data_IF_610801645956
#
_entry.id   IF_610801645956
#
_cell.length_a   1.000
_cell.length_b   1.000
_cell.length_c   1.000
_cell.angle_alpha   90.00
_cell.angle_beta   90.00
_cell.angle_gamma   90.00
#
_symmetry.space_group_name_H-M   'P 1'
#
loop_
_entity.id
_entity.type
_entity.pdbx_description
1 polymer ?
#
# COMPACT_ATOMS: atom_id res chain seq x y z
N UNK A 1 1.69 3.00 18.43
CA UNK A 1 2.28 4.57 18.33
C UNK A 1 2.25 5.11 16.37
N UNK A 2 2.01 6.19 16.48
CA UNK A 2 2.32 6.55 15.14
C UNK A 2 3.72 6.62 15.00
N UNK A 3 3.94 6.34 13.87
CA UNK A 3 5.34 7.02 13.46
C UNK A 3 5.75 8.15 13.84
N UNK A 4 6.74 8.77 14.32
CA UNK A 4 7.43 9.72 14.43
C UNK A 4 7.09 10.42 12.69
N UNK A 5 6.49 11.56 12.50
CA UNK A 5 6.12 11.86 10.89
C UNK A 5 7.26 12.77 10.85
N UNK A 6 7.93 12.41 9.81
CA UNK A 6 9.34 13.53 9.44
C UNK A 6 8.68 14.36 9.05
N UNK A 7 9.32 15.38 9.55
CA UNK A 7 8.63 17.12 8.89
C UNK A 7 9.18 17.11 7.57
N UNK A 8 8.14 17.54 6.80
CA UNK A 8 8.09 17.49 4.90
C UNK A 8 9.48 18.58 4.63
N UNK A 9 10.34 19.22 5.55
CA UNK A 9 11.14 20.18 5.15
C UNK A 9 12.45 19.37 4.42
N UNK A 10 12.29 18.13 4.47
CA UNK A 10 13.82 16.35 3.96
C UNK A 10 13.49 16.21 3.37
N UNK A 11 12.46 16.13 1.98
CA UNK A 11 12.06 15.53 0.79
C UNK A 11 12.98 16.57 0.06
N UNK A 12 14.10 15.88 -0.14
CA UNK A 12 15.68 16.50 -0.68
C UNK A 12 15.34 15.55 -2.14
N UNK A 13 13.90 15.41 -2.81
CA UNK A 13 13.75 14.24 -3.58
C UNK A 13 13.73 14.82 -5.04
N UNK A 14 15.06 14.64 -5.85
CA UNK A 14 15.16 14.66 -7.54
C UNK A 14 13.99 14.16 -8.19
N UNK A 15 13.25 13.39 -7.71
CA UNK A 15 12.26 12.69 -8.43
C UNK A 15 11.54 13.59 -9.81
N UNK A 16 11.45 13.20 -11.16
CA UNK A 16 10.40 13.66 -12.01
C UNK A 16 9.22 14.38 -11.49
N UNK A 17 9.04 13.44 -10.41
CA UNK A 17 7.54 13.69 -9.80
C UNK A 17 7.11 15.32 -8.97
N UNK A 18 8.00 15.86 -9.37
CA UNK A 18 7.49 16.97 -8.35
C UNK A 18 7.87 16.99 -6.88
N UNK A 19 8.40 15.47 -6.12
CA UNK A 19 8.21 15.16 -4.72
C UNK A 19 7.97 16.08 -3.10
N UNK A 20 9.09 17.58 -4.31
CA UNK A 20 9.38 18.51 -2.76
C UNK A 20 8.02 19.21 -2.76
N UNK A 21 6.74 19.78 -3.75
CA UNK A 21 5.98 20.19 -3.53
C UNK A 21 4.52 20.14 -2.87
N UNK A 22 4.89 18.55 -1.96
CA UNK A 22 3.66 18.20 -1.39
C UNK A 22 3.34 18.99 -0.29
N UNK A 23 1.86 19.29 0.22
CA UNK A 23 1.70 19.82 1.75
C UNK A 23 1.00 18.50 2.50
N UNK A 24 1.50 19.10 3.33
CA UNK A 24 1.59 18.56 4.94
C UNK A 24 -0.18 17.69 5.38
N UNK A 25 -1.06 18.79 5.30
CA UNK A 25 -2.34 18.70 5.56
C UNK A 25 -2.98 17.34 5.53
N UNK A 26 -3.45 16.59 4.60
CA UNK A 26 -4.09 15.67 4.06
C UNK A 26 -3.35 14.12 4.74
N UNK A 27 -2.46 14.10 4.82
CA UNK A 27 -1.44 12.85 5.30
C UNK A 27 -1.83 12.99 6.69
N UNK A 28 -2.28 13.67 7.57
CA UNK A 28 -2.17 13.38 9.11
C UNK A 28 -3.56 12.97 9.52
N UNK A 29 -4.53 13.10 8.47
CA UNK A 29 -5.81 12.40 8.79
C UNK A 29 -5.82 11.43 9.22
N UNK A 30 -5.23 10.78 7.74
CA UNK A 30 -5.09 8.93 7.58
C UNK A 30 -4.46 7.93 9.02
N UNK A 31 -4.10 9.02 9.60
CA UNK A 31 -3.28 8.08 10.90
C UNK A 31 -5.07 7.95 11.88
N UNK A 32 -5.45 9.16 12.20
CA UNK A 32 -6.64 8.79 13.07
C UNK A 32 -8.02 7.77 12.62
N UNK A 33 -7.47 6.83 11.39
CA UNK A 33 -8.63 6.37 10.66
C UNK A 33 -8.89 4.72 11.74
N UNK A 34 -9.28 3.78 11.50
CA UNK A 34 -9.14 2.48 11.84
C UNK A 34 -8.30 1.64 11.22
N UNK A 35 -7.72 0.36 11.53
CA UNK A 35 -6.72 -0.14 10.36
C UNK A 35 -7.14 -0.60 9.29
N UNK A 36 -8.69 -0.93 9.17
CA UNK A 36 -8.99 -1.10 7.87
C UNK A 36 -9.07 -0.40 7.27
N UNK A 37 -9.84 1.14 7.69
CA UNK A 37 -10.36 1.79 6.28
C UNK A 37 -8.46 2.61 6.42
N UNK A 38 -7.55 2.37 7.36
CA UNK A 38 -5.88 3.28 6.39
C UNK A 38 -5.51 1.87 5.43
N UNK A 39 -5.97 0.56 5.47
CA UNK A 39 -5.51 0.08 4.45
C UNK A 39 -6.17 -0.28 3.13
N UNK A 40 -7.62 0.19 3.71
CA UNK A 40 -8.42 0.49 2.25
C UNK A 40 -7.85 2.14 1.81
N UNK A 41 -7.46 3.08 2.52
CA UNK A 41 -7.35 4.36 2.14
C UNK A 41 -5.60 4.18 1.14
N UNK A 42 -4.89 2.64 2.02
CA UNK A 42 -3.67 2.96 1.19
C UNK A 42 -3.60 2.48 -0.19
N UNK A 43 -4.92 1.59 -0.48
CA UNK A 43 -5.00 0.57 -0.92
C UNK A 43 -5.78 1.63 -2.51
N UNK A 44 -6.73 2.80 -2.01
CA UNK A 44 -6.61 3.67 -3.23
C UNK A 44 -5.64 4.63 -3.65
N UNK A 45 -4.43 4.47 -3.05
CA UNK A 45 -3.46 5.76 -3.52
C UNK A 45 -2.07 4.63 -4.47
N UNK A 46 -2.69 3.46 -4.72
CA UNK A 46 -1.72 2.71 -5.43
C UNK A 46 -2.52 2.59 -6.47
N UNK A 47 -1.72 2.73 -7.91
CA UNK A 47 -2.45 2.37 -8.81
C UNK A 47 -1.50 1.62 -9.91
N UNK A 48 -2.03 0.43 -10.31
CA UNK A 48 -1.55 -0.18 -11.37
C UNK A 48 -1.98 0.00 -12.31
N UNK A 49 -0.98 0.30 -13.62
CA UNK A 49 -0.92 0.68 -15.06
C UNK A 49 -0.58 -0.13 -15.79
N UNK A 50 -1.63 -0.61 -16.99
CA UNK A 50 -0.87 -1.07 -17.82
C UNK A 50 0.53 -0.48 -18.76
N UNK A 51 1.39 -1.11 -19.02
CA UNK A 51 2.52 -0.41 -19.88
C UNK A 51 2.02 -0.45 -21.38
N UNK A 52 1.88 0.98 -21.87
CA UNK A 52 1.77 0.80 -23.23
C UNK A 52 2.66 0.54 -24.52
N UNK A 53 3.36 -0.57 -25.06
CA UNK A 53 4.17 -0.82 -25.80
C UNK A 53 4.53 0.60 -26.88
N UNK A 54 5.62 0.83 -26.64
CA UNK A 54 6.17 2.11 -27.65
C UNK A 54 6.78 1.97 -28.97
N UNK A 55 6.82 0.42 -29.22
CA UNK A 55 6.86 0.12 -30.62
C UNK A 55 5.79 -1.03 -31.15
N UNK A 56 4.78 -0.64 -31.76
CA UNK A 56 3.87 -1.56 -32.29
C UNK A 56 4.80 -3.01 -33.27
N UNK A 57 5.97 -2.50 -33.58
CA UNK A 57 6.70 -3.68 -34.95
C UNK A 57 6.73 -4.96 -33.94
N UNK A 58 5.86 -5.62 -35.33
CA UNK A 58 5.79 -7.25 -35.52
C UNK A 58 5.86 -8.31 -34.61
N UNK A 59 5.29 -8.14 -33.29
CA UNK A 59 4.79 -8.94 -32.12
C UNK A 59 3.11 -8.39 -31.82
N UNK A 60 2.38 -8.90 -32.01
CA UNK A 60 0.87 -8.77 -31.11
C UNK A 60 0.81 -9.76 -30.35
N UNK A 61 1.72 -9.89 -29.59
CA UNK A 61 1.09 -10.79 -28.22
C UNK A 61 1.95 -10.04 -27.15
N UNK A 62 0.96 -9.36 -26.61
CA UNK A 62 1.15 -8.31 -25.10
C UNK A 62 1.75 -9.23 -23.98
N UNK A 63 1.58 -11.10 -24.02
CA UNK A 63 1.64 -11.60 -23.30
C UNK A 63 3.72 -11.67 -23.17
N UNK A 64 4.53 -11.77 -23.95
CA UNK A 64 5.59 -11.31 -24.41
C UNK A 64 6.48 -10.62 -23.79
N UNK A 65 5.67 -9.97 -23.17
CA UNK A 65 6.92 -8.57 -22.71
C UNK A 65 6.89 -9.28 -21.06
N UNK A 66 8.07 -9.05 -20.85
CA UNK A 66 8.57 -9.29 -18.92
C UNK A 66 7.71 -8.23 -18.98
N UNK A 67 7.70 -6.98 -19.18
CA UNK A 67 6.92 -5.97 -17.41
C UNK A 67 5.66 -5.57 -18.27
N UNK A 68 4.60 -6.31 -17.51
CA UNK A 68 2.94 -6.01 -18.79
C UNK A 68 2.28 -4.79 -17.64
N UNK A 69 2.96 -4.29 -16.67
CA UNK A 69 2.47 -3.53 -15.45
C UNK A 69 3.58 -2.99 -14.87
N UNK A 70 2.58 -1.54 -14.72
CA UNK A 70 3.43 -0.33 -13.77
C UNK A 70 2.76 -0.29 -12.23
N UNK A 71 3.09 0.15 -11.53
CA UNK A 71 2.71 0.60 -9.90
C UNK A 71 2.94 2.14 -10.21
N UNK A 72 1.52 2.73 -10.08
CA UNK A 72 1.63 4.56 -9.74
C UNK A 72 1.59 5.16 -8.24
N UNK A 73 2.11 5.62 -7.48
CA UNK A 73 1.62 6.13 -6.23
C UNK A 73 0.96 7.00 -6.58
N UNK A 74 -0.11 7.83 -6.12
CA UNK A 74 -0.70 9.01 -5.27
C UNK A 74 -0.86 9.44 -4.12
N UNK A 75 -0.89 10.94 -4.06
CA UNK A 75 -1.27 11.22 -2.80
C UNK A 75 -2.26 12.43 -3.01
N UNK A 76 -3.11 12.66 -2.07
CA UNK A 76 -3.64 13.79 -1.55
C UNK A 76 -3.17 15.00 -1.46
N UNK A 77 -3.44 16.14 -2.30
CA UNK A 77 -2.78 17.39 -2.54
C UNK A 77 -4.03 18.06 -2.58
N UNK A 78 -3.78 19.76 -1.93
CA UNK A 78 -4.84 21.01 -1.92
C UNK A 78 -5.25 20.70 -3.56
N UNK A 79 -5.05 20.32 -5.01
CA UNK A 79 -5.62 20.71 -5.89
C UNK A 79 -5.92 18.97 -6.49
N UNK A 80 -6.16 18.11 -5.76
CA UNK A 80 -6.72 16.93 -5.85
C UNK A 80 -5.34 15.71 -5.43
N UNK A 81 -5.02 14.79 -6.65
CA UNK A 81 -4.50 13.31 -5.89
C UNK A 81 -3.13 13.90 -6.79
N UNK A 82 -1.71 14.21 -6.52
CA UNK A 82 -0.14 14.01 -7.38
C UNK A 82 0.32 12.52 -7.12
N UNK A 83 0.72 12.53 -8.56
CA UNK A 83 1.38 11.32 -8.65
C UNK A 83 2.94 11.91 -7.88
N UNK A 84 3.48 10.73 -7.20
CA UNK A 84 4.91 10.64 -6.07
C UNK A 84 5.69 9.50 -6.57
N UNK A 85 6.89 9.14 -6.09
CA UNK A 85 8.02 8.53 -6.35
C UNK A 85 7.46 7.50 -5.07
N UNK A 86 7.73 6.19 -5.56
CA UNK A 86 7.96 5.22 -3.91
C UNK A 86 8.70 5.52 -3.01
N UNK A 87 9.66 6.34 -3.34
CA UNK A 87 10.56 6.34 -2.12
C UNK A 87 9.62 7.63 -1.04
N UNK A 88 9.40 8.56 -1.25
CA UNK A 88 8.16 10.04 -1.01
C UNK A 88 6.74 9.49 -0.24
N UNK A 89 6.41 8.11 -1.23
CA UNK A 89 5.20 7.55 -0.64
C UNK A 89 5.42 7.09 0.40
N UNK A 90 6.63 6.12 0.80
CA UNK A 90 6.58 5.49 1.81
C UNK A 90 7.17 6.10 3.16
N UNK A 91 7.75 7.40 2.82
CA UNK A 91 8.33 8.40 3.90
C UNK A 91 7.58 8.88 4.76
N UNK A 92 6.33 9.30 3.81
CA UNK A 92 5.14 10.10 3.98
C UNK A 92 4.25 9.27 4.79
N UNK A 93 4.12 8.02 4.37
CA UNK A 93 3.03 7.36 5.07
C UNK A 93 3.56 6.57 5.65
N UNK A 94 4.98 6.55 6.21
CA UNK A 94 5.78 5.88 7.07
C UNK A 94 5.61 3.96 7.05
N UNK A 95 5.62 3.72 5.89
CA UNK A 95 5.76 2.15 5.47
C UNK A 95 7.15 1.58 5.28
N UNK A 96 7.17 0.32 6.00
CA UNK A 96 7.86 -0.55 5.13
C UNK A 96 7.65 -0.80 3.64
N UNK A 97 8.67 -1.23 3.17
CA UNK A 97 9.06 -1.59 1.98
C UNK A 97 7.87 -3.57 1.52
N UNK A 98 8.15 -4.25 2.67
CA UNK A 98 7.43 -5.17 3.03
C UNK A 98 5.97 -5.03 3.07
N UNK A 99 5.74 -4.09 3.61
CA UNK A 99 4.02 -3.62 3.76
C UNK A 99 3.40 -3.08 2.32
N UNK A 100 4.09 -2.36 1.29
CA UNK A 100 4.09 -1.60 0.19
C UNK A 100 4.02 -2.51 -0.78
N UNK A 101 4.89 -3.82 -0.42
CA UNK A 101 4.31 -5.09 -1.91
C UNK A 101 3.77 -5.46 -1.29
N UNK A 102 3.29 -5.71 -0.41
CA UNK A 102 2.31 -6.66 0.37
C UNK A 102 0.68 -6.44 -0.33
N UNK A 103 1.02 -5.05 -0.32
CA UNK A 103 -0.56 -4.29 -0.63
C UNK A 103 -0.47 -4.13 -2.33
N UNK A 104 0.52 -4.32 -2.95
CA UNK A 104 0.63 -4.33 -4.69
C UNK A 104 0.25 -5.49 -4.59
N UNK A 105 0.68 -6.82 -4.49
CA UNK A 105 0.65 -8.51 -4.85
C UNK A 105 -1.00 -8.35 -4.82
N UNK A 106 -1.82 -8.16 -3.22
CA UNK A 106 -3.13 -8.49 -3.13
C UNK A 106 -3.93 -7.03 -4.30
N UNK A 107 -3.67 -6.31 -4.70
CA UNK A 107 -3.95 -5.42 -5.91
C UNK A 107 -3.85 -5.77 -6.93
N UNK A 108 -2.48 -6.98 -7.54
CA UNK A 108 -2.31 -7.19 -8.61
C UNK A 108 -2.99 -8.74 -8.73
N UNK A 109 -3.60 -9.27 -7.66
CA UNK A 109 -4.41 -10.53 -7.51
C UNK A 109 -5.66 -9.95 -7.97
N UNK A 110 -6.38 -8.61 -7.55
CA UNK A 110 -7.67 -8.04 -7.82
C UNK A 110 -8.35 -7.73 -6.91
N UNK A 111 -7.71 -7.81 -5.86
CA UNK A 111 -8.70 -7.30 -4.45
C UNK A 111 -9.27 -5.86 -4.48
N UNK A 112 -10.43 -6.15 -4.46
CA UNK A 112 -11.06 -4.85 -4.61
C UNK A 112 -10.72 -3.44 -2.81
N UNK A 113 -10.74 -4.48 -1.95
CA UNK A 113 -10.24 -4.06 -0.56
C UNK A 113 -9.34 -4.34 0.06
N UNK A 114 -8.21 -3.85 1.21
CA UNK A 114 -7.80 -4.80 2.44
C UNK A 114 -8.73 -5.28 2.90
N UNK A 115 -8.64 -6.83 3.40
CA UNK A 115 -9.10 -7.30 4.46
C UNK A 115 -7.15 -7.78 5.05
N UNK A 116 -7.58 -7.35 6.50
CA UNK A 116 -6.07 -8.14 7.29
C UNK A 116 -7.08 -9.20 7.56
N UNK A 117 -5.88 -9.99 7.06
CA UNK A 117 -6.39 -11.45 7.74
C UNK A 117 -5.37 -11.86 8.44
N UNK A 118 -4.12 -11.65 9.36
CA UNK A 118 -2.95 -11.54 10.26
C UNK A 118 -4.11 -12.23 11.60
N UNK A 119 -3.35 -12.84 12.08
CA UNK A 119 -4.02 -13.91 12.90
C UNK A 119 -5.41 -14.70 12.84
N UNK A 120 -5.97 -14.78 11.31
CA UNK A 120 -7.10 -15.47 11.62
C UNK A 120 -7.07 -16.69 9.87
N UNK A 121 -6.11 -17.32 10.20
CA UNK A 121 -5.61 -18.71 9.35
C UNK A 121 -6.41 -19.48 10.34
N UNK A 122 -7.40 -20.26 9.86
CA UNK A 122 -8.06 -21.40 10.45
C UNK A 122 -6.93 -22.50 10.71
N UNK A 123 -5.90 -22.56 10.03
CA UNK A 123 -4.81 -23.47 9.93
C UNK A 123 -3.49 -23.29 10.58
N UNK A 124 -4.06 -22.21 11.12
CA UNK A 124 -2.39 -21.70 12.05
C UNK A 124 -2.74 -22.32 13.71
N UNK A 125 -1.88 -22.92 13.98
CA UNK A 125 -1.45 -23.71 15.78
C UNK A 125 -1.88 -22.68 16.52
N UNK A 126 -1.52 -21.29 15.83
CA UNK A 126 -1.90 -20.29 17.16
C UNK A 126 -2.66 -20.05 18.39
N UNK A 127 -4.08 -20.33 17.10
CA UNK A 127 -5.50 -20.45 17.60
C UNK A 127 -5.78 -21.55 18.29
N UNK A 128 -5.18 -22.44 17.95
CA UNK A 128 -5.64 -23.64 19.26
C UNK A 128 -5.86 -23.53 20.72
N UNK A 129 -7.00 -23.02 21.20
CA UNK A 129 -7.59 -22.59 22.62
C UNK A 129 -6.60 -24.14 23.07
N UNK A 130 -5.66 -23.70 24.03
CA UNK A 130 -5.11 -25.34 24.50
C UNK A 130 -6.30 -25.82 25.47
N UNK A 131 -7.11 -25.28 25.72
CA UNK A 131 -8.03 -25.64 26.99
C UNK A 131 -9.35 -24.95 26.57
N UNK A 132 -10.26 -26.07 26.33
CA UNK A 132 -11.92 -25.31 25.84
C UNK A 132 -12.01 -25.12 27.49
N UNK A 133 -13.45 -25.03 27.55
CA UNK A 133 -14.51 -24.10 28.43
C UNK A 133 -14.78 -25.49 29.32
N UNK A 134 -14.65 -26.63 28.77
CA UNK A 134 -14.93 -27.67 29.62
C UNK A 134 -13.68 -27.89 30.34
N UNK A 135 -12.39 -27.83 29.99
CA UNK A 135 -10.91 -28.05 30.89
C UNK A 135 -10.62 -27.08 31.91
N UNK A 136 -11.72 -25.74 31.98
CA UNK A 136 -11.68 -24.43 33.00
C UNK A 136 -12.53 -24.98 34.20
N UNK A 137 -13.50 -25.60 33.71
CA UNK A 137 -14.35 -26.22 35.04
C UNK A 137 -14.24 -27.55 35.72
N UNK A 138 -12.97 -28.19 34.98
CA UNK A 138 -12.11 -29.24 36.07
C UNK A 138 -10.94 -28.92 37.10
N UNK A 139 -10.77 -27.36 37.19
CA UNK A 139 -9.48 -26.96 38.09
C UNK A 139 -10.87 -26.51 39.77
#
# INVERSE_FOLDING_TARGET
MPPKSVPFKLATCKCKYRCHDLVENEVRNFWKQREDDRCNFLFGLINIVRIKQRRQGTTNVPALSRRQISVTYCLPSTNGHIQVCAKTFRDILSLSQKRTYSVIEKKKKGDVCFTNRRGKNPRSHSHKTKYTDEDIELI
#
